data_IF_599076107710
#
_entry.id   IF_599076107710
#
_cell.length_a   1.000
_cell.length_b   1.000
_cell.length_c   1.000
_cell.angle_alpha   90.00
_cell.angle_beta   90.00
_cell.angle_gamma   90.00
#
_symmetry.space_group_name_H-M   'P 1'
#
loop_
_entity.id
_entity.type
_entity.pdbx_description
1 polymer ?
#
# COMPACT_ATOMS: atom_id res chain seq x y z
N UNK A 1 6.58 -11.11 7.82
CA UNK A 1 6.54 -12.99 7.67
C UNK A 1 7.46 -13.39 6.42
N UNK A 2 7.82 -12.68 5.37
CA UNK A 2 8.99 -13.22 4.74
C UNK A 2 10.48 -13.10 5.65
N UNK A 3 10.40 -11.91 6.41
CA UNK A 3 11.58 -12.11 7.40
C UNK A 3 11.67 -12.26 8.82
N UNK A 4 11.75 -13.76 9.32
CA UNK A 4 11.98 -14.14 10.69
C UNK A 4 12.31 -12.54 11.95
N UNK A 5 11.32 -12.35 12.46
CA UNK A 5 11.52 -11.20 13.66
C UNK A 5 13.03 -11.63 15.08
N UNK A 6 13.82 -10.87 14.71
CA UNK A 6 14.85 -11.48 15.70
C UNK A 6 14.30 -11.39 16.42
N UNK A 7 13.77 -10.44 17.57
CA UNK A 7 12.89 -10.45 18.75
C UNK A 7 11.45 -9.17 18.75
N UNK A 8 11.35 -9.60 19.59
CA UNK A 8 8.98 -9.13 19.94
C UNK A 8 9.12 -9.62 19.26
N UNK A 9 6.95 -8.98 19.40
CA UNK A 9 6.18 -10.01 18.84
C UNK A 9 5.54 -9.01 17.63
N UNK A 10 4.77 -9.72 16.82
CA UNK A 10 4.05 -9.11 15.73
C UNK A 10 2.07 -9.36 16.47
N UNK A 11 1.06 -8.56 16.55
CA UNK A 11 -0.32 -9.21 17.02
C UNK A 11 -0.73 -8.24 15.65
N UNK A 12 -1.78 -8.94 15.28
CA UNK A 12 -2.86 -8.73 14.13
C UNK A 12 -4.41 -8.98 14.88
N UNK A 13 -4.95 -8.42 14.89
CA UNK A 13 -5.97 -8.42 15.09
C UNK A 13 -6.44 -9.51 16.26
N UNK A 14 -5.70 -8.91 17.36
CA UNK A 14 -5.84 -10.06 19.32
C UNK A 14 -4.63 -11.05 18.68
N UNK A 15 -3.76 -11.21 17.97
CA UNK A 15 -3.76 -12.87 17.98
C UNK A 15 -2.46 -12.84 17.32
N UNK A 16 -1.32 -13.27 18.09
CA UNK A 16 0.35 -13.66 17.71
C UNK A 16 -0.20 -13.66 16.32
N UNK A 17 0.97 -13.36 15.36
CA UNK A 17 1.13 -13.87 14.07
C UNK A 17 2.70 -13.64 13.62
N UNK A 18 3.33 -13.48 14.62
CA UNK A 18 5.01 -13.33 15.00
C UNK A 18 5.57 -14.64 14.00
N UNK A 19 4.85 -16.26 14.59
CA UNK A 19 5.10 -17.56 13.83
C UNK A 19 5.06 -17.72 12.65
N UNK A 20 4.33 -17.04 12.11
CA UNK A 20 3.29 -17.09 11.26
C UNK A 20 4.21 -16.68 9.77
N UNK A 21 4.30 -17.94 8.36
CA UNK A 21 4.56 -17.15 7.16
C UNK A 21 3.85 -16.50 6.65
N UNK A 22 4.36 -16.00 5.43
CA UNK A 22 3.84 -14.66 4.98
C UNK A 22 2.34 -15.07 4.54
N UNK A 23 2.25 -16.21 3.54
CA UNK A 23 0.76 -16.67 3.30
C UNK A 23 -0.25 -16.79 4.16
N UNK A 24 0.07 -17.51 5.50
CA UNK A 24 -0.70 -17.46 6.79
C UNK A 24 -0.80 -16.16 7.73
N UNK A 25 -0.27 -15.20 7.10
CA UNK A 25 -1.05 -14.16 7.38
C UNK A 25 -1.66 -13.43 6.40
N UNK A 26 -2.06 -13.62 5.30
CA UNK A 26 -2.85 -13.11 4.34
C UNK A 26 -3.94 -14.51 4.07
N UNK A 27 -3.92 -14.88 4.66
CA UNK A 27 -5.10 -15.61 4.90
C UNK A 27 -6.17 -15.42 6.07
N UNK A 28 -5.43 -14.60 6.97
CA UNK A 28 -5.84 -13.66 8.01
C UNK A 28 -6.59 -12.02 7.73
N UNK A 29 -6.43 -11.80 6.26
CA UNK A 29 -6.80 -10.54 5.95
C UNK A 29 -5.84 -9.47 5.91
N UNK A 30 -4.57 -9.94 6.14
CA UNK A 30 -3.52 -8.93 5.32
C UNK A 30 -3.05 -8.95 3.76
N UNK A 31 -3.35 -7.85 3.54
CA UNK A 31 -2.61 -7.62 2.41
C UNK A 31 -1.40 -7.10 1.67
N UNK A 32 -0.33 -6.97 1.18
CA UNK A 32 1.09 -6.65 0.81
C UNK A 32 1.11 -6.23 -0.84
N UNK A 33 1.47 -4.96 -0.96
CA UNK A 33 2.11 -4.40 -2.03
C UNK A 33 3.73 -4.48 -1.84
N UNK A 34 4.56 -5.29 -3.23
CA UNK A 34 6.06 -5.00 -3.25
C UNK A 34 6.40 -3.36 -3.68
N UNK A 35 7.53 -3.22 -3.37
CA UNK A 35 8.28 -2.10 -4.03
C UNK A 35 8.24 -2.50 -5.10
N UNK A 36 9.12 -3.34 -5.68
CA UNK A 36 8.94 -3.81 -7.39
C UNK A 36 7.38 -4.37 -7.68
N UNK A 37 6.76 -3.71 -8.69
CA UNK A 37 5.52 -4.25 -8.51
C UNK A 37 5.41 -5.32 -9.08
N UNK A 38 4.19 -6.17 -8.64
CA UNK A 38 4.16 -7.62 -8.98
C UNK A 38 2.93 -8.22 -9.61
N UNK A 39 3.28 -7.71 -10.82
CA UNK A 39 1.79 -8.21 -11.99
C UNK A 39 2.48 -9.34 -12.53
N UNK A 40 1.50 -10.10 -12.95
CA UNK A 40 1.31 -11.29 -14.68
C UNK A 40 1.58 -10.31 -15.76
N UNK A 41 2.61 -9.51 -16.24
CA UNK A 41 2.82 -8.62 -17.66
C UNK A 41 1.95 -9.34 -18.83
N UNK A 42 1.98 -10.70 -18.83
CA UNK A 42 1.77 -11.42 -20.11
C UNK A 42 0.29 -11.57 -19.79
N UNK A 43 -0.63 -11.36 -18.78
CA UNK A 43 -2.00 -11.71 -19.10
C UNK A 43 -2.85 -10.26 -18.89
N UNK A 44 -4.17 -10.16 -19.08
CA UNK A 44 -4.94 -9.39 -18.89
C UNK A 44 -4.98 -8.40 -17.56
N UNK A 45 -5.59 -7.37 -17.31
CA UNK A 45 -5.84 -6.95 -16.42
C UNK A 45 -6.98 -7.55 -15.68
N UNK A 46 -8.00 -8.16 -16.43
CA UNK A 46 -8.90 -9.12 -16.01
C UNK A 46 -7.95 -10.18 -14.96
N UNK A 47 -7.34 -11.01 -16.19
CA UNK A 47 -6.62 -12.39 -15.50
C UNK A 47 -5.88 -11.88 -14.29
N UNK A 48 -5.37 -10.99 -13.77
CA UNK A 48 -4.34 -10.97 -13.15
C UNK A 48 -5.41 -10.68 -12.10
N UNK A 49 -6.44 -9.84 -11.89
CA UNK A 49 -7.30 -9.69 -10.75
C UNK A 49 -8.08 -10.85 -10.38
N UNK A 50 -8.63 -11.81 -11.24
CA UNK A 50 -8.88 -13.38 -11.31
C UNK A 50 -8.23 -14.08 -10.35
N UNK A 51 -6.83 -14.17 -10.64
CA UNK A 51 -5.95 -15.09 -9.69
C UNK A 51 -6.34 -14.37 -8.60
N UNK A 52 -5.80 -13.19 -8.34
CA UNK A 52 -5.82 -12.85 -6.71
C UNK A 52 -7.06 -13.43 -6.26
N UNK A 53 -8.21 -12.85 -6.77
CA UNK A 53 -9.75 -13.26 -6.29
C UNK A 53 -9.63 -14.27 -5.96
N UNK A 54 -9.34 -15.71 -6.67
CA UNK A 54 -9.35 -17.04 -7.13
C UNK A 54 -10.85 -17.32 -7.64
N UNK A 55 -11.57 -15.88 -8.04
CA UNK A 55 -12.51 -16.94 -9.02
C UNK A 55 -12.62 -15.68 -10.40
N UNK A 56 -13.10 -15.75 -11.23
CA UNK A 56 -13.26 -15.66 -12.72
C UNK A 56 -15.05 -15.13 -12.97
N UNK A 57 -15.83 -15.05 -11.78
CA UNK A 57 -16.64 -14.31 -12.07
C UNK A 57 -16.86 -12.85 -12.36
N UNK A 58 -17.43 -12.60 -13.37
CA UNK A 58 -16.89 -11.57 -14.41
C UNK A 58 -17.32 -9.89 -13.68
N UNK A 59 -18.65 -10.08 -12.78
CA UNK A 59 -18.64 -9.26 -12.10
C UNK A 59 -18.00 -8.97 -11.00
N UNK A 60 -17.69 -9.51 -10.25
CA UNK A 60 -16.84 -9.99 -8.92
C UNK A 60 -15.24 -9.03 -9.55
N UNK A 61 -14.60 -9.54 -10.91
CA UNK A 61 -13.46 -8.98 -11.24
C UNK A 61 -13.13 -7.48 -11.96
N UNK A 62 -14.87 -7.05 -12.23
CA UNK A 62 -15.10 -5.85 -13.05
C UNK A 62 -15.34 -4.62 -11.75
N UNK A 63 -15.96 -5.05 -10.43
CA UNK A 63 -16.10 -4.54 -9.57
C UNK A 63 -14.93 -3.73 -9.07
N UNK A 64 -13.87 -5.10 -8.59
CA UNK A 64 -12.72 -4.99 -8.16
C UNK A 64 -11.66 -3.64 -9.11
N UNK A 65 -11.42 -3.74 -10.44
CA UNK A 65 -11.35 -3.30 -11.47
C UNK A 65 -11.63 -1.77 -11.39
N UNK A 66 -12.79 -1.35 -11.34
CA UNK A 66 -13.69 -0.15 -11.17
C UNK A 66 -13.37 0.51 -9.51
N UNK A 67 -12.70 -0.29 -8.68
CA UNK A 67 -12.69 0.47 -7.59
C UNK A 67 -11.20 1.26 -7.82
N UNK A 68 -10.56 0.63 -8.53
CA UNK A 68 -8.85 1.41 -9.12
C UNK A 68 -9.52 1.93 -10.52
N UNK A 69 -10.08 2.56 -11.24
CA UNK A 69 -10.45 3.24 -12.39
C UNK A 69 -10.00 2.55 -13.56
N UNK A 70 -9.60 0.85 -13.51
CA UNK A 70 -9.39 -0.13 -14.64
C UNK A 70 -10.17 -0.83 -15.49
N UNK A 71 -11.57 -0.75 -14.69
CA UNK A 71 -12.44 -1.75 -15.82
C UNK A 71 -12.51 -1.60 -16.97
N UNK A 72 -12.51 0.08 -17.72
CA UNK A 72 -12.35 0.14 -19.11
C UNK A 72 -11.16 -0.38 -19.90
N UNK A 73 -10.58 -0.79 -19.29
CA UNK A 73 -8.98 -1.74 -19.71
C UNK A 73 -8.79 -2.94 -19.24
N UNK A 74 -9.84 -3.42 -18.60
CA UNK A 74 -9.93 -5.41 -18.54
C UNK A 74 -9.50 -5.88 -19.19
N UNK A 75 -9.59 -6.22 -20.71
CA UNK A 75 -8.86 -6.51 -21.59
C UNK A 75 -7.79 -6.33 -21.41
N UNK A 76 -7.16 -5.13 -21.37
CA UNK A 76 -5.56 -5.18 -21.70
C UNK A 76 -4.29 -6.26 -21.62
N UNK A 77 -3.23 -6.02 -22.11
CA UNK A 77 -2.58 -6.79 -21.66
C UNK A 77 -1.60 -5.81 -20.51
N UNK A 78 -1.54 -6.14 -18.88
CA UNK A 78 -0.64 -6.05 -18.63
C UNK A 78 0.56 -4.88 -18.26
N UNK A 79 1.62 -5.64 -19.28
CA UNK A 79 2.87 -5.43 -19.24
C UNK A 79 2.91 -4.10 -20.06
N UNK A 80 1.49 -3.48 -20.96
CA UNK A 80 1.34 -2.50 -22.31
C UNK A 80 1.28 -0.83 -21.30
N UNK A 81 0.84 -1.62 -19.96
CA UNK A 81 0.04 -0.28 -18.97
C UNK A 81 1.95 0.55 -18.84
N UNK A 82 0.89 1.77 -18.52
CA UNK A 82 2.15 2.99 -17.89
C UNK A 82 2.88 2.24 -16.28
N UNK A 83 3.70 2.52 -15.73
CA UNK A 83 4.00 2.44 -14.42
C UNK A 83 3.26 2.50 -13.26
N UNK A 84 2.71 3.85 -13.71
CA UNK A 84 1.50 4.01 -12.47
C UNK A 84 0.17 3.10 -12.53
N UNK A 85 -0.13 2.63 -13.93
CA UNK A 85 -1.56 1.93 -14.04
C UNK A 85 -1.35 0.73 -13.38
N UNK A 86 0.30 -0.13 -13.86
CA UNK A 86 0.80 -1.30 -13.21
C UNK A 86 0.60 -1.44 -11.93
N UNK A 87 1.27 -0.57 -11.14
CA UNK A 87 0.85 0.18 -9.67
C UNK A 87 -0.72 -0.10 -9.01
N UNK A 88 -1.81 1.04 -9.66
CA UNK A 88 -3.08 0.33 -9.24
C UNK A 88 -3.63 -0.84 -9.78
N UNK A 89 -3.06 -1.60 -10.47
CA UNK A 89 -3.38 -2.82 -10.96
C UNK A 89 -3.31 -3.96 -9.55
N UNK A 90 -1.70 -3.41 -9.11
CA UNK A 90 -1.01 -4.04 -8.16
C UNK A 90 -2.05 -3.95 -6.67
N UNK A 91 -2.57 -2.83 -6.49
CA UNK A 91 -3.20 -2.32 -5.24
C UNK A 91 -4.80 -3.23 -5.67
N UNK A 92 -4.91 -2.59 -7.05
CA UNK A 92 -6.45 -4.18 -7.67
C UNK A 92 -6.37 -5.52 -7.08
N UNK A 93 -5.26 -5.71 -7.43
CA UNK A 93 -4.86 -7.48 -6.93
C UNK A 93 -4.83 -7.67 -5.43
N UNK A 94 -4.41 -6.73 -4.81
CA UNK A 94 -4.13 -6.51 -2.99
C UNK A 94 -5.72 -6.43 -2.67
N UNK A 95 -6.42 -5.23 -2.44
CA UNK A 95 -7.94 -5.31 -2.33
C UNK A 95 -9.20 -6.27 -2.83
N UNK A 96 -8.46 -7.04 -3.97
CA UNK A 96 -9.30 -8.25 -4.42
C UNK A 96 -9.71 -9.02 -2.96
N UNK A 97 -9.30 -9.40 -2.36
CA UNK A 97 -8.34 -10.17 -1.29
C UNK A 97 -9.93 -9.86 -0.12
N UNK A 98 -10.25 -8.75 -0.56
CA UNK A 98 -11.21 -7.94 0.56
C UNK A 98 -10.12 -7.88 2.57
N UNK A 99 -9.09 -7.17 1.91
CA UNK A 99 -8.23 -7.44 3.28
C UNK A 99 -8.56 -6.79 4.94
N UNK A 100 -8.28 -6.63 5.48
CA UNK A 100 -8.20 -6.23 6.81
C UNK A 100 -7.56 -5.33 7.16
N UNK A 101 -6.30 -5.28 6.72
CA UNK A 101 -4.78 -4.22 6.57
C UNK A 101 -4.02 -4.77 4.92
N UNK A 102 -4.32 -3.61 4.66
CA UNK A 102 -3.34 -3.57 3.47
C UNK A 102 -1.72 -2.46 3.51
N UNK A 103 -1.28 -3.67 3.47
CA UNK A 103 0.20 -3.05 3.25
C UNK A 103 0.87 -2.33 2.18
N UNK A 104 1.52 -1.05 1.84
CA UNK A 104 1.55 -0.51 0.14
C UNK A 104 3.19 -0.24 0.85
N UNK A 105 3.89 -0.62 0.08
CA UNK A 105 5.74 -0.64 0.23
C UNK A 105 5.70 1.18 -0.63
N UNK A 106 6.21 2.15 -0.59
CA UNK A 106 6.80 3.21 -1.36
C UNK A 106 5.70 3.27 -2.41
N UNK A 107 4.33 3.00 -2.40
CA UNK A 107 3.75 3.12 -3.93
C UNK A 107 3.60 4.15 -4.78
N UNK A 108 3.99 5.44 -4.56
CA UNK A 108 4.30 6.51 -4.81
C UNK A 108 5.52 6.84 -5.87
N UNK A 109 6.43 5.89 -5.39
CA UNK A 109 8.04 5.57 -6.02
C UNK A 109 7.65 5.88 -7.63
N UNK A 110 8.37 6.91 -8.30
CA UNK A 110 8.18 6.57 -9.84
C UNK A 110 6.92 7.15 -10.62
N UNK A 111 5.69 7.59 -9.50
CA UNK A 111 4.84 8.53 -10.40
C UNK A 111 5.29 9.40 -10.78
N UNK A 112 4.40 10.19 -11.44
CA UNK A 112 3.94 11.96 -11.80
C UNK A 112 3.41 12.37 -11.15
N UNK A 113 3.57 13.91 -10.77
CA UNK A 113 2.53 14.28 -10.25
C UNK A 113 0.86 13.98 -9.85
N UNK A 114 0.49 13.87 -11.13
CA UNK A 114 -0.80 13.73 -11.55
C UNK A 114 -1.19 12.41 -11.06
N UNK A 115 -0.34 11.57 -11.43
CA UNK A 115 -0.33 10.12 -10.32
C UNK A 115 -0.53 9.80 -9.46
N UNK A 116 0.32 11.01 -8.82
CA UNK A 116 0.42 11.14 -7.10
C UNK A 116 -1.20 11.48 -6.69
N UNK A 117 -1.59 12.19 -6.95
CA UNK A 117 -3.11 13.03 -6.87
C UNK A 117 -4.22 12.00 -6.96
N UNK A 118 -4.42 11.52 -8.27
CA UNK A 118 -5.04 9.82 -8.61
C UNK A 118 -4.73 8.93 -7.23
N UNK A 119 -3.52 8.56 -6.84
CA UNK A 119 -3.36 7.37 -5.98
C UNK A 119 -3.75 8.08 -4.64
N UNK A 120 -4.05 9.51 -4.43
CA UNK A 120 -4.78 9.82 -3.02
C UNK A 120 -5.73 10.03 -3.13
N UNK A 121 -6.51 10.09 -4.45
CA UNK A 121 -8.04 9.87 -4.38
C UNK A 121 -8.60 8.31 -4.22
N UNK A 122 -7.62 7.54 -4.52
CA UNK A 122 -8.18 5.87 -4.62
C UNK A 122 -8.06 5.38 -2.97
N UNK A 123 -6.43 5.57 -2.36
CA UNK A 123 -6.49 6.19 -0.76
C UNK A 123 -7.20 6.31 0.31
N UNK A 124 -7.74 7.78 -0.45
CA UNK A 124 -8.63 8.50 0.56
C UNK A 124 -10.37 7.68 0.50
N UNK A 125 -10.48 6.99 -0.78
CA UNK A 125 -12.05 5.85 -1.26
C UNK A 125 -11.70 4.52 -0.04
N UNK A 126 -10.24 3.68 -0.21
CA UNK A 126 -9.96 2.54 0.14
C UNK A 126 -10.13 2.60 2.20
N UNK A 127 -9.57 3.59 2.56
CA UNK A 127 -9.31 3.71 3.86
C UNK A 127 -10.78 3.90 4.59
N UNK A 128 -11.59 3.71 3.65
CA UNK A 128 -13.25 3.81 4.45
C UNK A 128 -14.10 1.84 4.30
N UNK A 129 -13.00 1.28 3.87
CA UNK A 129 -13.18 -0.39 4.06
C UNK A 129 -11.73 -0.69 4.62
N UNK A 130 -10.22 -0.27 4.61
CA UNK A 130 -9.74 -1.18 4.97
C UNK A 130 -8.51 -0.33 5.64
N UNK A 131 -7.95 -1.03 6.77
CA UNK A 131 -6.99 -0.35 7.51
C UNK A 131 -5.30 -0.15 6.64
N UNK A 132 -5.43 1.02 6.25
CA UNK A 132 -3.85 0.43 5.45
C UNK A 132 -2.69 0.96 6.37
N UNK A 133 -1.77 0.26 5.90
CA UNK A 133 -0.18 0.93 6.59
C UNK A 133 0.59 1.16 5.52
N UNK A 134 0.66 2.55 5.68
CA UNK A 134 1.78 3.06 4.21
C UNK A 134 3.11 3.24 4.86
N UNK A 135 3.96 2.96 3.97
CA UNK A 135 4.83 3.52 4.20
C UNK A 135 5.78 4.11 3.15
N UNK A 136 6.25 5.18 3.31
CA UNK A 136 6.79 6.47 2.13
C UNK A 136 7.38 6.76 2.60
N UNK A 137 8.34 7.66 1.54
CA UNK A 137 9.31 9.16 2.21
C UNK A 137 8.63 10.05 1.54
N UNK A 138 7.63 9.99 1.43
CA UNK A 138 7.23 11.38 0.31
C UNK A 138 6.28 12.26 1.21
N UNK A 139 6.59 12.94 1.93
CA UNK A 139 6.19 13.58 3.04
C UNK A 139 5.07 14.50 2.46
N UNK A 140 4.17 14.83 1.52
CA UNK A 140 3.32 15.42 1.23
C UNK A 140 2.14 14.34 0.61
N UNK A 141 2.93 13.13 0.27
CA UNK A 141 1.36 11.94 0.22
C UNK A 141 1.73 11.74 2.14
N UNK A 142 2.43 11.46 2.44
CA UNK A 142 2.15 10.78 4.12
C UNK A 142 1.33 11.88 5.08
N UNK A 143 1.69 13.08 4.83
CA UNK A 143 0.84 13.99 5.95
C UNK A 143 -0.33 14.45 5.19
N UNK A 144 -0.75 14.57 3.71
CA UNK A 144 -1.87 13.93 3.22
C UNK A 144 -3.49 13.17 3.41
N UNK A 145 -2.44 11.75 3.90
CA UNK A 145 -2.94 10.57 4.09
C UNK A 145 -3.67 10.04 5.55
N UNK A 146 -2.03 10.07 6.23
CA UNK A 146 -2.43 9.20 7.26
C UNK A 146 -2.71 9.94 8.44
N UNK A 147 -3.29 9.33 8.98
CA UNK A 147 -4.30 9.48 10.73
C UNK A 147 -3.26 9.73 12.01
N UNK A 148 -2.25 8.80 12.02
CA UNK A 148 -1.00 8.56 12.37
C UNK A 148 0.11 8.29 11.57
N UNK A 149 1.54 9.05 12.19
CA UNK A 149 2.74 8.63 11.62
C UNK A 149 3.41 8.21 12.57
N UNK A 150 4.76 7.29 12.44
CA UNK A 150 5.64 6.68 12.66
C UNK A 150 6.43 7.05 12.37
N UNK A 151 7.60 7.67 12.60
CA UNK A 151 8.66 7.98 11.83
C UNK A 151 9.89 7.11 12.06
N UNK A 152 10.73 6.84 11.37
CA UNK A 152 12.08 5.69 11.32
C UNK A 152 13.10 6.12 11.04
N UNK A 153 14.20 6.47 11.92
CA UNK A 153 16.14 6.88 11.82
C UNK A 153 16.62 5.59 12.02
N UNK A 154 17.24 5.24 10.81
CA UNK A 154 18.09 4.14 11.37
C UNK A 154 17.33 2.51 12.07
N UNK A 155 16.02 2.63 11.72
CA UNK A 155 16.03 1.11 12.39
C UNK A 155 14.96 1.52 13.97
N UNK A 156 15.35 2.77 14.53
CA UNK A 156 14.59 3.02 15.79
C UNK A 156 13.34 4.89 15.45
N UNK A 157 12.68 4.11 16.19
CA UNK A 157 11.92 5.55 16.01
C UNK A 157 11.88 6.77 16.50
N UNK A 158 11.89 7.58 15.98
CA UNK A 158 12.06 8.91 16.08
C UNK A 158 11.37 9.79 16.82
N UNK A 159 10.11 9.26 15.87
CA UNK A 159 8.56 9.95 16.83
C UNK A 159 7.67 9.55 16.30
N UNK A 160 6.63 9.59 16.90
CA UNK A 160 5.12 9.17 16.96
C UNK A 160 4.10 10.12 17.04
N UNK A 161 2.84 10.34 16.40
CA UNK A 161 1.81 11.09 16.45
C UNK A 161 1.14 11.31 15.33
N UNK A 162 0.39 12.41 15.67
CA UNK A 162 -1.00 12.99 14.53
C UNK A 162 0.48 13.61 13.64
N UNK A 163 0.38 13.79 12.00
CA UNK A 163 0.62 14.85 11.26
C UNK A 163 0.85 15.91 11.76
N UNK A 164 0.32 16.83 12.44
CA UNK A 164 0.43 18.09 13.13
C UNK A 164 1.80 18.09 13.67
N UNK A 165 1.30 16.95 14.63
CA UNK A 165 2.36 16.71 15.97
C UNK A 165 4.17 16.13 15.13
N UNK A 166 3.94 15.25 14.54
CA UNK A 166 5.00 15.03 13.59
C UNK A 166 5.97 16.18 13.15
N UNK A 167 4.89 16.92 12.27
CA UNK A 167 5.26 18.06 11.75
C UNK A 167 6.36 19.22 12.38
N UNK A 168 5.58 19.24 13.53
CA UNK A 168 6.41 20.71 14.85
C UNK A 168 7.50 19.66 15.22
N UNK A 169 7.47 18.78 15.28
CA UNK A 169 8.61 17.78 16.10
C UNK A 169 10.43 17.89 15.62
N UNK A 170 11.00 18.84 15.64
CA UNK A 170 12.22 19.53 15.69
C UNK A 170 13.25 18.54 14.74
N UNK A 171 13.48 17.26 15.44
CA UNK A 171 14.46 16.61 15.30
C UNK A 171 13.44 15.66 14.12
N UNK A 172 12.18 15.46 13.82
CA UNK A 172 12.01 15.14 12.27
C UNK A 172 12.40 15.93 11.03
N UNK A 173 11.93 17.58 11.59
CA UNK A 173 12.66 18.55 10.62
C UNK A 173 14.20 18.45 10.15
N UNK A 174 14.60 18.00 11.13
CA UNK A 174 15.90 18.03 10.54
C UNK A 174 16.29 16.79 10.11
N UNK A 175 15.80 15.08 10.46
CA UNK A 175 16.14 13.97 9.64
C UNK A 175 15.47 14.55 8.19
N UNK A 176 14.70 15.49 8.12
CA UNK A 176 14.06 14.77 6.59
C UNK A 176 13.70 16.41 5.72
N UNK A 177 14.29 17.29 6.40
CA UNK A 177 13.72 18.29 5.67
C UNK A 177 15.10 19.53 5.55
N UNK A 178 16.12 18.53 6.32
CA UNK A 178 18.06 19.26 5.93
C UNK A 178 17.58 20.85 6.50
N UNK A 179 16.77 21.26 7.34
CA UNK A 179 16.92 22.46 7.64
C UNK A 179 17.65 22.73 9.34
N UNK A 180 19.03 23.34 9.04
CA UNK A 180 19.86 23.72 10.41
C UNK A 180 18.92 24.53 10.95
N UNK A 181 18.61 24.62 12.04
CA UNK A 181 17.90 25.17 13.21
C UNK A 181 18.89 26.84 12.92
N UNK A 182 18.66 28.00 12.33
CA UNK A 182 18.82 29.43 11.93
C UNK A 182 19.17 29.52 14.18
#
# INVERSE_FOLDING_TARGET
GRIKASDGEVWFDGKDVTPLPAHARIRRGMAYTFQITAIYARLSLFDNVALALGSREEADVLAVLDRVGLRDRADQIAGTLSYGHQRLLEIAMGVAQNPRLLILDEPTQGLAESEIAGFKELIGRLRAETTILLIEHNMDVVMSLADAITVLETGRVLASGTPEEVRADARVQHAYLGTAPC
#
